data_IF_918100648266
#
_entry.id   IF_918100648266
#
_cell.length_a   1.000
_cell.length_b   1.000
_cell.length_c   1.000
_cell.angle_alpha   90.00
_cell.angle_beta   90.00
_cell.angle_gamma   90.00
#
_symmetry.space_group_name_H-M   'P 1'
#
loop_
_entity.id
_entity.type
_entity.pdbx_description
1 polymer ?
#
# COMPACT_ATOMS: atom_id res chain seq x y z
N UNK A 1 8.78 -5.13 2.92
CA UNK A 1 7.29 -5.05 3.70
C UNK A 1 7.58 -5.87 4.81
N UNK A 2 6.25 -4.96 5.81
CA UNK A 2 7.26 -5.48 7.36
C UNK A 2 6.28 -7.12 7.61
N UNK A 3 6.48 -7.87 8.67
CA UNK A 3 5.60 -8.77 8.86
C UNK A 3 4.36 -9.03 9.24
N UNK A 4 3.78 -7.90 9.75
CA UNK A 4 2.25 -7.35 10.50
C UNK A 4 1.55 -6.49 10.20
N UNK A 5 0.60 -6.34 9.12
CA UNK A 5 -0.40 -5.05 9.34
C UNK A 5 -1.22 -4.34 10.52
N UNK A 6 -1.00 -5.27 11.05
CA UNK A 6 -2.05 -4.58 12.63
C UNK A 6 -0.93 -3.96 13.58
N UNK A 7 0.36 -4.24 12.94
CA UNK A 7 1.70 -2.87 13.54
C UNK A 7 1.78 -1.75 12.88
N UNK A 8 1.71 -2.13 11.28
CA UNK A 8 2.99 -0.68 10.71
C UNK A 8 1.29 0.06 10.59
N UNK A 9 0.46 -0.27 10.52
CA UNK A 9 -0.71 1.04 10.09
C UNK A 9 -1.07 1.55 11.77
N UNK A 10 -1.36 2.86 11.83
CA UNK A 10 -1.96 3.40 13.13
C UNK A 10 -2.83 3.15 12.42
N UNK A 11 -4.13 2.63 13.68
CA UNK A 11 -5.07 2.97 14.16
C UNK A 11 -6.18 4.22 14.11
N UNK A 12 -5.16 5.45 14.53
CA UNK A 12 -5.89 7.08 15.03
C UNK A 12 -5.94 7.65 13.57
N UNK A 13 -4.95 6.65 12.05
CA UNK A 13 -4.85 7.67 11.08
C UNK A 13 -5.71 7.33 10.00
N UNK A 14 -6.53 7.77 8.90
CA UNK A 14 -7.00 6.87 7.53
C UNK A 14 -5.61 6.56 6.77
N UNK A 15 -6.22 5.77 5.73
CA UNK A 15 -5.22 5.12 5.06
C UNK A 15 -4.55 6.08 4.27
N UNK A 16 -5.61 6.87 3.93
CA UNK A 16 -4.55 7.99 2.64
C UNK A 16 -3.49 8.69 3.36
N UNK A 17 -3.83 9.57 4.82
CA UNK A 17 -3.03 10.13 5.36
C UNK A 17 -1.56 9.06 5.34
N UNK A 18 -1.76 8.19 6.27
CA UNK A 18 -0.64 7.64 6.26
C UNK A 18 0.08 6.93 5.03
N UNK A 19 -0.76 6.57 3.79
CA UNK A 19 0.49 6.43 2.43
C UNK A 19 0.81 7.91 1.92
N UNK A 20 -0.08 8.65 1.90
CA UNK A 20 0.57 9.77 1.79
C UNK A 20 1.99 10.46 2.31
N UNK A 21 1.95 10.48 3.40
CA UNK A 21 2.75 10.82 4.46
C UNK A 21 4.75 10.75 3.53
N UNK A 22 4.80 9.33 3.41
CA UNK A 22 5.96 9.11 2.58
C UNK A 22 6.06 10.05 1.46
N UNK A 23 5.15 10.47 0.45
CA UNK A 23 5.29 11.69 -0.30
C UNK A 23 5.34 13.07 0.44
N UNK A 24 4.63 13.12 1.27
CA UNK A 24 5.27 14.78 1.99
C UNK A 24 6.60 14.43 2.94
N UNK A 25 6.92 13.33 2.93
CA UNK A 25 8.62 13.82 3.63
C UNK A 25 9.45 13.33 2.70
N UNK A 26 9.16 12.31 1.60
CA UNK A 26 10.20 12.55 0.54
C UNK A 26 10.31 13.61 -0.92
N UNK A 27 9.20 14.05 -1.24
CA UNK A 27 8.77 14.68 -2.09
C UNK A 27 8.28 16.29 -1.69
N UNK A 28 8.88 17.10 -2.71
CA UNK A 28 8.25 18.68 -2.47
C UNK A 28 7.01 18.80 -3.23
N UNK A 29 6.00 17.46 -3.06
CA UNK A 29 4.70 17.93 -3.60
C UNK A 29 3.70 18.73 -3.34
N UNK A 30 2.89 19.22 -3.48
CA UNK A 30 1.63 20.00 -3.28
C UNK A 30 0.51 19.06 -2.66
N UNK A 31 0.07 19.34 -1.72
CA UNK A 31 -1.04 18.72 -0.83
C UNK A 31 -2.29 17.85 -1.70
N UNK A 32 -2.76 18.69 -2.47
CA UNK A 32 -3.62 17.91 -3.59
C UNK A 32 -3.11 17.19 -4.45
N UNK A 33 -2.02 17.15 -4.67
CA UNK A 33 -0.86 16.49 -5.57
C UNK A 33 -0.86 14.60 -4.72
N UNK A 34 -0.09 14.79 -3.70
CA UNK A 34 0.09 14.11 -3.17
C UNK A 34 -1.64 12.70 -2.62
N UNK A 35 -2.35 13.67 -2.50
CA UNK A 35 -3.86 12.66 -2.37
C UNK A 35 -4.04 12.02 -3.75
N UNK A 36 -4.01 12.76 -4.72
CA UNK A 36 -4.20 12.14 -6.27
C UNK A 36 -3.27 11.19 -6.19
N UNK A 37 -1.78 11.40 -5.88
CA UNK A 37 -0.88 10.02 -6.07
C UNK A 37 -1.59 8.65 -5.10
N UNK A 38 -1.98 9.19 -4.05
CA UNK A 38 -2.07 8.44 -3.02
C UNK A 38 -3.47 7.46 -3.77
N UNK A 39 -4.41 8.39 -4.00
CA UNK A 39 -5.95 7.69 -4.97
C UNK A 39 -5.02 6.66 -5.87
N UNK A 40 -4.62 6.93 -7.10
CA UNK A 40 -3.80 6.00 -8.41
C UNK A 40 -3.41 4.70 -7.69
N UNK A 41 -2.25 4.86 -6.25
CA UNK A 41 -2.30 3.79 -5.85
C UNK A 41 -2.56 3.05 -5.21
N UNK A 42 -3.50 3.44 -4.07
CA UNK A 42 -5.08 2.74 -3.70
C UNK A 42 -5.45 1.80 -5.24
N UNK A 43 -6.04 2.54 -6.18
CA UNK A 43 -6.48 1.89 -7.16
C UNK A 43 -5.41 0.67 -7.84
N UNK A 44 -4.26 0.98 -8.30
CA UNK A 44 -3.53 -0.23 -8.14
C UNK A 44 -3.05 -1.13 -7.42
N UNK A 45 -2.65 -1.10 -6.02
CA UNK A 45 -3.12 -2.22 -5.69
C UNK A 45 -4.57 -2.91 -5.32
N UNK A 46 -5.46 -2.61 -6.30
CA UNK A 46 -6.93 -3.14 -6.37
C UNK A 46 -7.58 -2.85 -4.90
N UNK A 47 -7.88 -1.32 -4.97
CA UNK A 47 -8.86 -1.04 -4.03
C UNK A 47 -10.35 -0.60 -5.06
N UNK A 48 -11.64 -1.29 -4.93
CA UNK A 48 -12.96 -0.96 -5.71
C UNK A 48 -12.82 0.68 -5.27
N UNK A 49 -13.05 1.09 -4.59
CA UNK A 49 -13.12 2.78 -4.37
C UNK A 49 -11.80 3.49 -3.92
N UNK A 50 -10.87 3.73 -4.30
CA UNK A 50 -9.76 4.60 -3.90
C UNK A 50 -10.25 5.58 -3.01
N UNK A 51 -10.78 7.04 -3.66
CA UNK A 51 -11.29 7.71 -3.40
C UNK A 51 -11.90 7.49 -1.66
N UNK A 52 -13.04 6.68 -1.75
CA UNK A 52 -13.39 6.53 -0.47
C UNK A 52 -12.68 6.03 0.54
N UNK A 53 -11.33 4.59 0.49
CA UNK A 53 -10.55 4.06 1.20
C UNK A 53 -9.12 5.25 1.64
N UNK A 54 -9.71 6.19 0.92
CA UNK A 54 -8.51 7.40 1.16
C UNK A 54 -8.80 7.71 2.75
N UNK A 55 -10.08 8.06 3.22
CA UNK A 55 -10.41 8.27 3.95
C UNK A 55 -11.14 7.50 4.93
N UNK A 56 -11.15 6.02 4.75
CA UNK A 56 -11.16 5.04 5.80
C UNK A 56 -10.12 4.42 7.10
N UNK A 57 -10.44 4.33 7.81
CA UNK A 57 -9.05 3.51 8.65
C UNK A 57 -9.03 2.48 8.56
N UNK A 58 -7.91 1.97 9.46
CA UNK A 58 -7.22 0.52 9.29
C UNK A 58 -8.64 -0.38 9.43
N UNK A 59 -8.95 -0.24 10.96
CA UNK A 59 -10.60 -0.94 11.19
C UNK A 59 -11.18 -1.26 9.95
N UNK A 60 -11.32 -0.46 9.24
CA UNK A 60 -12.95 -0.38 8.68
C UNK A 60 -12.83 -1.70 7.38
N UNK A 61 -11.20 -1.53 7.12
CA UNK A 61 -10.89 -2.53 5.80
C UNK A 61 -10.75 -4.20 6.45
N UNK A 62 -10.64 -4.68 5.18
CA UNK A 62 -10.76 -6.34 5.58
C UNK A 62 -8.94 -7.10 5.46
N UNK A 63 -8.63 -8.09 6.23
CA UNK A 63 -7.21 -8.20 6.43
C UNK A 63 -6.25 -8.06 4.94
N UNK A 64 -6.90 -8.34 3.48
CA UNK A 64 -6.64 -8.44 2.39
C UNK A 64 -6.15 -7.03 2.14
N UNK A 65 -7.37 -6.19 2.23
CA UNK A 65 -7.63 -4.70 2.30
C UNK A 65 -6.14 -3.96 2.79
N UNK A 66 -5.69 -4.46 3.99
CA UNK A 66 -4.83 -3.33 4.76
C UNK A 66 -3.56 -4.07 4.98
N UNK A 67 -3.34 -5.16 4.02
CA UNK A 67 -2.02 -6.13 3.51
C UNK A 67 -2.08 -4.78 2.10
N UNK A 68 -2.73 -4.69 1.35
CA UNK A 68 -2.94 -4.07 0.05
C UNK A 68 -1.93 -2.56 0.31
N UNK A 69 -2.75 -1.71 1.73
CA UNK A 69 -2.87 -0.49 1.86
C UNK A 69 -1.16 -0.54 2.56
N UNK A 70 -0.41 -1.84 3.32
CA UNK A 70 0.45 -1.32 3.32
C UNK A 70 1.66 -1.76 1.97
N UNK A 71 1.30 -2.66 0.74
CA UNK A 71 1.92 -2.50 -0.31
C UNK A 71 1.66 -1.26 -0.66
N UNK A 72 1.06 -0.15 -0.82
CA UNK A 72 0.46 1.29 -1.38
C UNK A 72 1.84 2.16 -0.59
N UNK A 73 1.49 1.79 0.87
CA UNK A 73 2.61 2.40 1.59
C UNK A 73 4.22 3.02 1.06
N UNK A 74 4.54 1.20 0.74
CA UNK A 74 5.86 1.02 0.51
C UNK A 74 6.18 1.46 -0.85
N UNK A 75 4.94 0.99 -1.62
CA UNK A 75 5.55 1.64 -3.25
C UNK A 75 4.78 3.01 -3.65
N UNK A 76 4.71 3.88 -2.73
CA UNK A 76 4.16 5.24 -3.02
C UNK A 76 5.45 6.17 -3.87
N UNK A 77 6.17 6.04 -3.18
CA UNK A 77 7.78 6.38 -3.35
C UNK A 77 8.13 5.80 -4.54
N UNK A 78 8.17 4.57 -5.31
CA UNK A 78 8.61 3.95 -6.26
C UNK A 78 9.88 3.66 -5.73
N UNK A 79 10.52 2.86 -4.91
CA UNK A 79 11.63 2.18 -4.64
C UNK A 79 11.99 1.71 -5.88
N UNK A 80 12.92 1.79 -5.90
CA UNK A 80 14.19 0.86 -6.90
C UNK A 80 14.07 -0.38 -6.70
N UNK A 81 14.02 -0.56 -5.47
CA UNK A 81 14.43 -2.08 -4.87
C UNK A 81 13.09 -2.46 -3.45
N UNK A 82 12.72 -3.54 -3.67
CA UNK A 82 11.69 -3.44 -2.84
C UNK A 82 11.89 -5.15 -2.05
N UNK A 83 12.30 -4.86 -0.59
CA UNK A 83 12.51 -6.13 0.29
C UNK A 83 11.73 -6.71 1.46
N UNK A 84 11.18 -7.81 1.06
CA UNK A 84 9.90 -8.44 1.34
C UNK A 84 10.76 -9.57 2.57
N UNK A 85 10.08 -9.12 3.98
CA UNK A 85 10.99 -10.43 5.00
C UNK A 85 9.40 -10.75 5.27
N UNK A 86 9.15 -11.94 5.19
CA UNK A 86 8.74 -12.88 5.40
C UNK A 86 7.12 -12.20 5.59
N UNK A 87 7.28 -12.06 3.64
CA UNK A 87 4.97 -10.95 3.24
C UNK A 87 4.23 -12.21 3.50
N UNK A 88 3.77 -13.68 3.96
CA UNK A 88 2.85 -14.29 3.48
C UNK A 88 2.77 -15.38 5.20
N UNK A 89 3.48 -15.53 5.85
CA UNK A 89 3.40 -16.30 6.83
C UNK A 89 2.23 -16.33 7.95
N UNK A 90 1.43 -15.51 7.73
CA UNK A 90 0.25 -15.29 8.56
C UNK A 90 -1.08 -15.38 7.61
N UNK A 91 -0.73 -15.85 6.35
CA UNK A 91 -2.25 -15.83 5.36
C UNK A 91 -2.47 -17.07 4.60
N UNK A 92 -4.04 -17.04 4.46
CA UNK A 92 -4.20 -18.39 3.93
C UNK A 92 -3.40 -18.34 2.35
N UNK A 93 -3.16 -19.77 2.00
CA UNK A 93 -2.26 -19.83 0.26
C UNK A 93 -3.17 -18.85 -0.36
N UNK A 94 -4.40 -19.15 -0.26
CA UNK A 94 -5.48 -18.38 -1.75
C UNK A 94 -4.71 -16.35 -1.75
N UNK A 95 -4.57 -16.25 -0.55
CA UNK A 95 -4.36 -14.29 -0.38
C UNK A 95 -2.79 -14.48 -1.00
N UNK A 96 -1.90 -15.48 -0.42
CA UNK A 96 -0.59 -15.40 -0.71
C UNK A 96 -0.32 -15.07 -2.00
N UNK A 97 -0.96 -16.19 -3.00
CA UNK A 97 -0.96 -16.11 -4.47
C UNK A 97 -1.28 -14.70 -5.01
N UNK A 98 -2.20 -14.30 -4.98
CA UNK A 98 -2.83 -13.14 -4.69
C UNK A 98 -2.33 -11.96 -4.73
N UNK A 99 -1.28 -11.96 -3.54
CA UNK A 99 -0.34 -10.84 -3.44
C UNK A 99 0.78 -10.88 -3.53
N UNK A 100 1.26 -12.28 -4.18
CA UNK A 100 2.42 -12.37 -5.15
C UNK A 100 2.20 -11.96 -6.39
N UNK A 101 1.03 -12.32 -6.93
CA UNK A 101 0.66 -11.77 -8.59
C UNK A 101 0.44 -10.27 -8.41
N UNK A 102 -0.13 -9.93 -7.77
CA UNK A 102 -0.45 -7.94 -7.34
C UNK A 102 1.26 -7.68 -7.79
N UNK A 103 2.19 -8.06 -6.78
CA UNK A 103 3.24 -7.82 -6.54
C UNK A 103 4.00 -7.60 -7.66
N UNK A 104 4.23 -8.92 -8.75
CA UNK A 104 4.94 -9.24 -9.95
C UNK A 104 4.19 -8.31 -11.00
N UNK A 105 3.29 -8.16 -10.98
CA UNK A 105 2.09 -7.14 -11.77
C UNK A 105 2.78 -5.74 -11.91
N UNK A 106 2.76 -5.16 -10.06
CA UNK A 106 3.88 -4.09 -9.70
C UNK A 106 4.91 -3.38 -10.36
N UNK A 107 5.45 -4.77 -10.07
CA UNK A 107 7.51 -4.78 -10.67
C UNK A 107 6.88 -4.31 -12.34
N UNK A 108 6.36 -5.00 -12.96
CA UNK A 108 6.59 -4.85 -14.41
C UNK A 108 5.80 -3.61 -14.51
N UNK A 109 4.69 -2.80 -13.69
CA UNK A 109 4.37 -1.41 -13.98
C UNK A 109 4.90 -0.19 -13.57
N UNK A 110 5.90 -0.29 -12.66
CA UNK A 110 6.58 0.45 -12.33
C UNK A 110 8.25 0.01 -12.53
N UNK A 111 8.55 -0.72 -13.47
CA UNK A 111 9.76 -1.41 -13.40
C UNK A 111 10.91 -1.37 -12.63
N UNK A 112 10.71 -1.77 -11.58
CA UNK A 112 11.42 -2.52 -10.48
C UNK A 112 12.01 -3.61 -10.54
N UNK A 113 13.42 -3.35 -9.77
CA UNK A 113 13.53 -4.99 -9.35
C UNK A 113 13.11 -5.43 -8.51
N UNK A 114 13.14 -6.64 -8.37
CA UNK A 114 12.64 -7.38 -7.53
C UNK A 114 13.66 -8.45 -6.53
#
# INVERSE_FOLDING_TARGET
IFQEPMTSLSPLHTIGNQVSESLQIHTPMARAERKARTEEMLSLVGFPNPKRAYDMYPFELSGGLRQRAMIAMALICRPALLIADEPTTALDVTIQAQILQLLRELQTKLNMAM
#
